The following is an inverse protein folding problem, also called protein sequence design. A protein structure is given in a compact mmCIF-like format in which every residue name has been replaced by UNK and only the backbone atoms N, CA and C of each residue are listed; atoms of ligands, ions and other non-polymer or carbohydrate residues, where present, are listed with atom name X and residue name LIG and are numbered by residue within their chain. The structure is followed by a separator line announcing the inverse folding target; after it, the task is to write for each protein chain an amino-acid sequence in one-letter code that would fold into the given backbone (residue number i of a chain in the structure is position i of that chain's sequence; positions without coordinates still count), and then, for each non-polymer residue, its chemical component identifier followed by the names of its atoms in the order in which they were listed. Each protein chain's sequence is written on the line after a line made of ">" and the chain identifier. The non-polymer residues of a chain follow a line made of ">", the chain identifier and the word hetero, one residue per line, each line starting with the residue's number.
data_IF_590038550608
#
_entry.id   IF_590038550608
#
_cell.length_a   1.000
_cell.length_b   1.000
_cell.length_c   1.000
_cell.angle_alpha   90.00
_cell.angle_beta   90.00
_cell.angle_gamma   90.00
#
_symmetry.space_group_name_H-M   'P 1'
#
loop_
_entity.id
_entity.type
_entity.pdbx_description
1 polymer ?
#
# COMPACT_ATOMS: atom_id res chain seq x y z
N UNK A 1 -28.33 -24.56 6.07
CA UNK A 1 -28.39 -24.55 7.60
C UNK A 1 -27.84 -23.71 8.46
N UNK A 2 -28.69 -22.68 9.85
CA UNK A 2 -28.25 -21.84 10.15
C UNK A 2 -26.84 -21.60 10.96
N UNK A 3 -26.40 -20.79 10.80
CA UNK A 3 -25.35 -20.20 11.70
C UNK A 3 -25.39 -19.34 12.81
N UNK A 4 -25.47 -19.52 13.60
CA UNK A 4 -25.75 -19.13 15.27
C UNK A 4 -24.80 -17.81 15.60
N UNK A 5 -25.09 -16.60 15.69
CA UNK A 5 -24.01 -15.49 16.61
C UNK A 5 -24.39 -15.57 17.67
N UNK A 6 -22.91 -15.79 18.65
CA UNK A 6 -22.66 -16.16 20.11
C UNK A 6 -22.33 -14.52 20.51
N UNK A 7 -22.18 -13.96 21.34
CA UNK A 7 -22.04 -12.71 21.57
C UNK A 7 -20.15 -12.93 22.60
N UNK A 8 -19.16 -12.28 21.37
CA UNK A 8 -18.27 -12.45 21.59
C UNK A 8 -17.11 -11.48 20.68
N UNK A 9 -16.54 -10.61 20.95
CA UNK A 9 -16.67 -9.18 20.30
C UNK A 9 -14.67 -10.41 19.69
N UNK A 10 -14.85 -11.16 18.75
CA UNK A 10 -13.47 -11.51 18.16
C UNK A 10 -13.94 -10.64 17.06
N UNK A 11 -12.44 -10.46 16.78
CA UNK A 11 -11.81 -9.46 15.49
C UNK A 11 -11.89 -10.51 14.48
N UNK A 12 -12.45 -10.16 13.44
CA UNK A 12 -12.59 -11.55 12.30
C UNK A 12 -11.00 -11.43 11.45
N UNK A 13 -11.06 -12.76 12.19
CA UNK A 13 -9.53 -13.49 11.34
C UNK A 13 -9.16 -12.64 10.12
N UNK A 14 -8.70 -11.95 9.49
CA UNK A 14 -8.76 -12.01 8.35
C UNK A 14 -8.27 -13.14 7.46
N UNK A 15 -9.34 -13.32 6.26
CA UNK A 15 -8.89 -14.65 5.47
C UNK A 15 -7.74 -15.11 4.87
N UNK A 16 -7.71 -16.70 4.99
CA UNK A 16 -5.82 -16.96 4.38
C UNK A 16 -5.70 -16.28 3.40
N UNK A 17 -4.34 -15.36 3.32
CA UNK A 17 -3.95 -14.91 1.97
C UNK A 17 -3.47 -16.48 1.19
N UNK A 18 -3.38 -16.25 -0.37
CA UNK A 18 -3.14 -17.43 -1.25
C UNK A 18 -1.82 -17.00 -1.63
N UNK A 19 -0.78 -17.29 -1.81
CA UNK A 19 0.45 -16.83 -2.64
C UNK A 19 0.61 -17.83 -3.83
N UNK A 20 0.94 -16.84 -4.94
CA UNK A 20 2.12 -15.02 -4.54
C UNK A 20 0.80 -13.84 -4.34
N UNK A 21 0.92 -13.65 -3.59
CA UNK A 21 0.37 -11.86 -3.09
C UNK A 21 1.08 -10.61 -3.21
N UNK A 22 0.06 -9.89 -3.62
CA UNK A 22 0.64 -8.43 -4.27
C UNK A 22 -0.37 -7.79 -2.83
N UNK A 23 0.47 -6.96 -2.34
CA UNK A 23 -0.07 -6.48 -1.48
C UNK A 23 0.74 -4.56 -1.59
N UNK A 24 -0.18 -3.60 -0.81
CA UNK A 24 0.56 -2.17 -0.71
C UNK A 24 0.70 -1.99 1.06
N UNK A 25 2.03 -0.72 0.96
CA UNK A 25 1.90 -0.56 2.21
C UNK A 25 2.47 0.78 1.94
N UNK A 26 2.28 1.61 2.59
CA UNK A 26 2.28 3.25 3.07
C UNK A 26 3.40 3.69 4.51
N UNK A 27 4.13 4.11 4.06
CA UNK A 27 5.49 4.30 5.20
C UNK A 27 5.67 6.05 5.75
N UNK A 28 5.79 6.71 6.38
CA UNK A 28 5.99 7.64 7.14
C UNK A 28 7.55 7.75 7.23
N UNK A 29 7.96 6.51 7.46
CA UNK A 29 9.63 5.95 7.69
C UNK A 29 9.74 5.52 9.05
N UNK A 30 8.34 5.73 9.96
CA UNK A 30 8.36 4.99 11.45
C UNK A 30 7.74 3.39 11.56
N UNK A 31 7.98 2.70 10.09
CA UNK A 31 6.41 1.70 10.05
C UNK A 31 8.42 0.87 9.52
N UNK A 32 8.20 -1.02 9.95
CA UNK A 32 9.32 -1.17 9.32
C UNK A 32 8.18 -2.24 8.60
N UNK A 33 8.75 -3.28 7.47
CA UNK A 33 8.16 -4.23 6.92
C UNK A 33 8.35 -5.80 7.39
N UNK A 34 7.47 -5.99 8.23
CA UNK A 34 7.68 -7.53 8.68
C UNK A 34 7.87 -8.86 7.95
N UNK A 35 8.88 -9.07 7.34
CA UNK A 35 9.44 -10.13 6.37
C UNK A 35 8.89 -11.39 6.76
N UNK A 36 8.70 -11.86 8.60
CA UNK A 36 8.36 -13.11 8.48
C UNK A 36 6.92 -13.25 8.38
N UNK A 37 6.25 -12.47 8.48
CA UNK A 37 4.52 -12.19 8.15
C UNK A 37 4.38 -11.21 6.84
N UNK A 38 4.96 -11.31 5.93
CA UNK A 38 4.67 -10.65 4.44
C UNK A 38 3.91 -9.41 4.71
N UNK A 39 4.21 -8.50 5.82
CA UNK A 39 4.07 -7.39 6.11
C UNK A 39 2.71 -7.04 6.60
N UNK A 40 1.99 -8.03 6.98
CA UNK A 40 0.59 -8.24 7.21
C UNK A 40 0.30 -7.36 8.20
N UNK A 41 0.87 -6.83 9.22
CA UNK A 41 0.75 -5.95 10.56
C UNK A 41 0.59 -4.45 9.70
N UNK A 42 1.15 -3.96 8.38
CA UNK A 42 1.42 -2.53 8.12
C UNK A 42 0.77 -2.52 6.55
N UNK A 43 0.07 -3.76 5.81
CA UNK A 43 -0.77 -4.27 4.84
C UNK A 43 -1.92 -2.63 4.80
N UNK A 44 -2.21 -2.27 3.41
CA UNK A 44 -3.30 -1.28 2.94
C UNK A 44 -4.35 -2.13 2.14
N UNK A 45 -3.87 -3.58 1.75
CA UNK A 45 -4.55 -4.45 1.15
C UNK A 45 -4.01 -4.85 -0.10
N UNK A 46 -4.87 -6.19 -0.27
CA UNK A 46 -3.70 -6.79 -1.55
C UNK A 46 -4.61 -7.83 -2.34
N UNK A 47 -4.14 -8.35 -2.95
CA UNK A 47 -4.76 -9.75 -4.00
C UNK A 47 -4.11 -11.34 -4.17
N UNK A 48 -4.73 -11.81 -4.15
CA UNK A 48 -3.61 -13.20 -4.63
C UNK A 48 -3.34 -13.11 -6.00
N UNK A 49 -2.33 -13.42 -6.52
CA UNK A 49 -1.64 -12.84 -8.01
C UNK A 49 -0.71 -14.06 -8.77
N UNK A 50 -1.45 -14.87 -9.38
CA UNK A 50 -0.67 -16.55 -9.16
C UNK A 50 0.59 -16.16 -10.94
N UNK A 51 1.71 -15.02 -10.61
CA UNK A 51 2.29 -14.36 -11.52
C UNK A 51 3.46 -15.47 -12.28
N UNK A 52 3.76 -16.51 -11.28
CA UNK A 52 4.93 -17.80 -11.83
C UNK A 52 4.71 -18.33 -12.79
N UNK A 53 5.91 -18.24 -13.57
CA UNK A 53 5.37 -19.28 -14.48
C UNK A 53 4.77 -19.43 -15.65
N UNK A 54 4.05 -17.93 -16.25
CA UNK A 54 2.85 -18.01 -17.04
C UNK A 54 3.44 -18.41 -18.91
N UNK A 55 3.07 -18.34 -19.73
CA UNK A 55 3.08 -18.47 -21.03
C UNK A 55 3.28 -17.21 -21.81
N UNK A 56 2.57 -16.07 -21.32
CA UNK A 56 2.02 -15.14 -21.84
C UNK A 56 3.15 -13.71 -20.43
N UNK A 57 2.53 -12.53 -21.40
CA UNK A 57 3.27 -11.15 -20.95
C UNK A 57 2.32 -11.23 -19.58
N UNK A 58 2.68 -10.70 -18.37
CA UNK A 58 1.75 -9.83 -17.00
C UNK A 58 1.99 -8.59 -16.85
N UNK A 59 0.89 -7.92 -16.30
CA UNK A 59 0.39 -6.07 -16.66
C UNK A 59 -0.03 -6.16 -15.07
N UNK A 60 1.18 -4.51 -14.38
CA UNK A 60 0.56 -4.68 -13.36
C UNK A 60 0.53 -3.49 -13.47
N UNK A 61 -0.47 -2.21 -13.44
CA UNK A 61 -0.98 -0.85 -13.25
C UNK A 61 -1.10 0.12 -11.83
N UNK A 62 -0.50 1.08 -11.57
CA UNK A 62 -0.60 1.69 -10.33
C UNK A 62 -0.92 2.80 -10.81
N UNK A 63 -2.35 3.09 -10.19
CA UNK A 63 -3.07 4.61 -10.43
C UNK A 63 -3.01 5.02 -9.25
N UNK A 64 -2.51 6.59 -9.14
CA UNK A 64 -2.85 7.19 -8.21
C UNK A 64 -3.66 8.63 -8.75
N UNK A 65 -5.00 8.81 -8.14
CA UNK A 65 -5.81 10.06 -8.49
C UNK A 65 -6.29 10.26 -7.51
N UNK A 66 -6.23 12.14 -7.08
CA UNK A 66 -7.50 12.15 -5.92
C UNK A 66 -7.18 11.37 -4.70
N UNK A 67 -6.16 11.56 -4.11
CA UNK A 67 -5.73 10.53 -3.19
C UNK A 67 -6.23 8.92 -2.77
N UNK A 68 -6.63 8.63 -4.00
CA UNK A 68 -7.00 7.17 -3.99
C UNK A 68 -6.12 6.49 -5.21
N UNK A 69 -5.82 5.38 -4.38
CA UNK A 69 -4.39 4.38 -4.96
C UNK A 69 -5.18 3.13 -5.57
N UNK A 70 -5.23 2.65 -7.12
CA UNK A 70 -5.40 2.06 -7.31
C UNK A 70 -4.68 0.69 -7.90
N UNK A 71 -4.73 -0.44 -7.64
CA UNK A 71 -3.48 -1.63 -8.07
C UNK A 71 -4.34 -2.28 -9.22
N UNK A 72 -4.48 -2.23 -10.47
CA UNK A 72 -4.87 -3.12 -10.94
C UNK A 72 -3.97 -4.27 -11.94
N UNK A 73 -4.33 -5.91 -12.20
CA UNK A 73 -3.59 -6.40 -12.80
C UNK A 73 -3.97 -7.15 -13.93
N UNK A 74 -3.22 -7.57 -15.01
CA UNK A 74 -3.69 -8.50 -16.13
C UNK A 74 -2.64 -9.32 -15.90
N UNK A 75 -3.23 -10.75 -15.24
CA UNK A 75 -2.28 -12.46 -15.25
C UNK A 75 -2.74 -12.93 -15.81
N UNK A 76 -3.89 -13.14 -16.77
CA UNK A 76 -4.54 -14.18 -16.90
C UNK A 76 -4.34 -14.11 -18.90
N UNK A 77 -3.52 -12.87 -19.14
CA UNK A 77 -3.12 -12.53 -20.50
C UNK A 77 -4.75 -12.23 -21.59
N UNK A 78 -5.61 -11.93 -21.26
CA UNK A 78 -7.08 -11.66 -21.70
C UNK A 78 -6.50 -10.06 -21.80
N UNK A 79 -5.86 -9.46 -21.81
CA UNK A 79 -5.56 -7.58 -21.60
C UNK A 79 -7.12 -7.18 -21.02
N UNK A 80 -7.36 -7.58 -19.79
CA UNK A 80 -8.76 -7.45 -19.30
C UNK A 80 -8.44 -7.28 -17.80
N UNK A 81 -7.90 -6.06 -17.20
CA UNK A 81 -7.82 -5.38 -15.93
C UNK A 81 -8.98 -5.99 -14.70
N UNK A 82 -8.13 -6.26 -13.71
CA UNK A 82 -8.59 -7.07 -12.41
C UNK A 82 -8.26 -6.03 -11.63
N UNK A 83 -9.35 -5.49 -10.83
CA UNK A 83 -9.17 -4.67 -9.30
C UNK A 83 -8.20 -5.33 -8.28
N UNK A 84 -7.18 -4.98 -7.91
CA UNK A 84 -6.28 -5.83 -6.52
C UNK A 84 -6.51 -4.93 -5.33
N UNK A 85 -5.94 -3.44 -5.84
CA UNK A 85 -6.43 -3.10 -4.17
C UNK A 85 -6.87 -1.95 -4.74
N UNK A 86 -7.58 -1.11 -3.99
CA UNK A 86 -8.69 0.28 -4.38
C UNK A 86 -9.03 0.98 -3.17
N UNK A 87 -7.84 2.16 -2.86
CA UNK A 87 -7.87 2.14 -1.24
C UNK A 87 -7.86 3.80 -1.18
N UNK A 88 -9.07 4.63 -0.84
CA UNK A 88 -8.70 5.97 -0.69
C UNK A 88 -8.53 6.81 0.55
N UNK A 89 -7.68 7.52 0.70
CA UNK A 89 -7.34 8.65 1.46
C UNK A 89 -6.15 8.43 1.27
N UNK A 90 -5.12 7.57 0.37
CA UNK A 90 -3.59 8.06 0.49
C UNK A 90 -2.87 8.79 0.18
N UNK A 91 -2.79 9.73 0.81
CA UNK A 91 -1.46 11.50 0.67
C UNK A 91 -0.23 11.00 0.55
N UNK A 92 0.46 11.33 -1.06
CA UNK A 92 1.68 11.21 -0.80
C UNK A 92 2.56 12.86 -1.64
N UNK A 93 3.31 12.86 -0.77
CA UNK A 93 4.20 14.06 -1.17
C UNK A 93 4.40 13.92 -2.44
N UNK A 94 4.43 15.35 -3.06
CA UNK A 94 5.36 15.67 -4.15
C UNK A 94 6.94 15.20 -4.45
N UNK A 95 7.54 14.60 -5.22
CA UNK A 95 9.19 14.86 -5.29
C UNK A 95 9.98 13.69 -4.51
N UNK A 96 9.09 12.26 -4.95
CA UNK A 96 9.13 11.10 -4.88
C UNK A 96 9.89 10.64 -6.23
N UNK A 97 10.57 9.64 -6.04
CA UNK A 97 11.25 8.71 -6.75
C UNK A 97 10.60 7.16 -7.06
N UNK A 98 10.32 6.84 -8.50
CA UNK A 98 9.99 5.79 -9.12
C UNK A 98 10.74 4.72 -8.81
N UNK A 99 10.85 3.23 -8.31
CA UNK A 99 11.62 2.74 -8.74
C UNK A 99 10.99 1.88 -8.35
N UNK A 100 11.61 0.01 -8.46
CA UNK A 100 11.02 -1.57 -8.40
C UNK A 100 12.53 -1.97 -7.86
N UNK A 101 12.63 -3.11 -7.23
CA UNK A 101 13.19 -3.40 -6.17
C UNK A 101 13.15 -5.22 -6.39
N UNK A 102 14.04 -6.22 -6.25
CA UNK A 102 13.69 -7.61 -6.26
C UNK A 102 14.31 -8.15 -5.04
N UNK A 103 14.40 -9.08 -4.71
CA UNK A 103 15.06 -9.97 -3.37
C UNK A 103 14.64 -11.60 -3.76
N UNK A 104 16.02 -11.92 -3.20
CA UNK A 104 15.57 -13.47 -3.17
C UNK A 104 16.70 -14.40 -2.10
N UNK A 105 15.54 -15.08 -0.97
CA UNK A 105 16.37 -15.94 0.04
C UNK A 105 16.89 -17.26 -0.30
N UNK A 106 16.66 -18.45 0.30
CA UNK A 106 17.16 -19.72 0.50
C UNK A 106 16.28 -19.94 -1.12
N UNK A 107 15.33 -19.53 -1.28
CA UNK A 107 14.82 -19.82 -2.09
C UNK A 107 15.03 -18.67 -3.91
N UNK A 108 15.07 -18.79 -4.83
CA UNK A 108 15.20 -18.55 -5.80
C UNK A 108 14.36 -18.34 -7.17
N UNK A 109 14.06 -17.14 -7.62
CA UNK A 109 13.38 -16.95 -8.90
C UNK A 109 13.76 -15.99 -9.84
N UNK A 110 13.56 -15.56 -11.00
CA UNK A 110 13.65 -14.61 -11.85
C UNK A 110 12.65 -13.98 -11.38
N UNK A 111 13.61 -12.27 -11.46
CA UNK A 111 12.63 -11.51 -11.24
C UNK A 111 12.71 -10.34 -12.86
N UNK A 112 12.09 -10.45 -13.61
CA UNK A 112 12.34 -9.33 -14.63
C UNK A 112 10.97 -8.73 -15.06
N UNK A 113 11.52 -7.33 -15.49
CA UNK A 113 11.03 -5.66 -16.13
C UNK A 113 11.42 -5.63 -17.16
N UNK A 114 10.38 -6.23 -17.75
CA UNK A 114 10.61 -5.83 -19.29
C UNK A 114 10.12 -4.29 -19.89
N UNK A 115 9.47 -3.60 -19.21
CA UNK A 115 9.05 -2.25 -19.45
C UNK A 115 8.46 -1.47 -18.41
N UNK A 116 8.74 -0.57 -17.85
CA UNK A 116 8.35 0.73 -16.93
C UNK A 116 7.84 1.95 -17.21
N UNK A 117 6.20 1.94 -17.60
CA UNK A 117 5.97 3.15 -18.48
C UNK A 117 5.10 4.13 -17.08
N UNK A 118 5.61 5.50 -17.40
CA UNK A 118 4.64 6.55 -16.60
C UNK A 118 4.10 7.16 -17.27
N UNK A 119 2.71 7.79 -16.70
CA UNK A 119 1.96 8.45 -17.60
C UNK A 119 1.28 9.59 -16.20
N UNK A 120 1.37 10.96 -16.78
CA UNK A 120 0.74 11.99 -16.24
C UNK A 120 -0.85 12.20 -16.42
N UNK A 121 -1.74 11.49 -15.39
CA UNK A 121 -3.28 12.18 -15.84
C UNK A 121 -3.58 13.83 -15.45
N UNK A 122 -4.05 13.57 -16.73
CA UNK A 122 -4.58 15.29 -16.42
C UNK A 122 -6.11 15.19 -16.06
N UNK A 123 -6.74 15.36 -14.56
CA UNK A 123 -7.92 15.70 -13.80
C UNK A 123 -8.10 16.99 -13.28
N UNK A 124 -9.34 17.19 -13.47
CA UNK A 124 -9.82 18.78 -13.56
C UNK A 124 -10.05 18.39 -11.85
N UNK A 125 -9.29 19.37 -10.88
CA UNK A 125 -9.32 19.47 -9.58
C UNK A 125 -9.62 20.79 -9.29
N UNK A 126 -10.44 21.30 -8.04
CA UNK A 126 -10.70 22.61 -7.33
C UNK A 126 -9.58 23.30 -7.27
N UNK A 127 -9.30 24.94 -7.05
CA UNK A 127 -7.87 25.10 -6.32
C UNK A 127 -7.75 24.81 -4.91
N UNK A 128 -9.11 24.28 -4.31
CA UNK A 128 -8.77 24.25 -2.86
C UNK A 128 -7.97 22.39 -2.38
N UNK A 129 -8.86 21.55 -3.83
CA UNK A 129 -7.94 20.17 -3.51
C UNK A 129 -6.22 20.33 -4.11
N UNK A 130 -6.27 21.45 -5.07
CA UNK A 130 -5.11 21.33 -5.42
C UNK A 130 -3.80 22.11 -4.24
N UNK A 131 -4.38 23.25 -3.52
CA UNK A 131 -3.75 23.81 -2.58
C UNK A 131 -3.41 22.54 -1.16
N UNK A 132 -4.42 21.67 -1.23
CA UNK A 132 -4.36 20.63 -0.43
C UNK A 132 -3.38 19.68 -0.53
N UNK A 133 -3.51 19.21 -1.92
CA UNK A 133 -2.57 18.39 -2.42
C UNK A 133 -0.85 18.67 -2.58
N UNK A 134 -0.43 20.24 -2.64
CA UNK A 134 0.70 21.04 -2.65
C UNK A 134 1.21 20.74 -1.12
N UNK A 135 0.46 20.95 0.15
CA UNK A 135 0.54 20.91 1.17
C UNK A 135 0.59 19.29 1.79
N UNK A 136 1.28 18.42 1.33
CA UNK A 136 1.45 16.97 2.24
C UNK A 136 3.03 17.11 2.12
N UNK A 137 3.34 17.02 3.15
CA UNK A 137 5.03 16.52 3.77
C UNK A 137 5.22 15.48 4.16
N UNK A 138 4.38 14.32 4.58
CA UNK A 138 4.16 13.29 5.11
C UNK A 138 3.51 12.21 4.37
N UNK A 139 3.45 11.04 4.01
CA UNK A 139 2.88 10.28 3.54
C UNK A 139 2.14 9.57 4.68
N UNK A 140 0.62 9.69 4.48
CA UNK A 140 -0.40 9.05 5.21
C UNK A 140 -1.75 8.42 4.49
N UNK A 141 -1.90 7.38 5.54
CA UNK A 141 -3.41 7.21 4.67
C UNK A 141 -4.59 7.23 6.41
N UNK A 142 -5.66 8.03 5.89
CA UNK A 142 -6.80 8.94 6.71
C UNK A 142 -7.27 7.54 7.17
N UNK A 143 -7.73 6.78 6.86
CA UNK A 143 -8.49 5.58 7.81
C UNK A 143 -8.02 4.19 8.05
N UNK A 144 -6.85 4.45 8.33
CA UNK A 144 -5.56 3.24 8.65
C UNK A 144 -5.59 3.18 9.98
N UNK A 145 -5.73 2.45 10.96
CA UNK A 145 -5.06 2.19 12.38
C UNK A 145 -4.08 1.44 12.45
N UNK A 146 -2.86 2.06 11.70
CA UNK A 146 -1.50 1.24 12.09
C UNK A 146 -1.64 1.23 13.61
N UNK A 147 -0.54 0.06 13.59
CA UNK A 147 0.20 -0.39 15.29
C UNK A 147 1.18 0.51 15.21
N UNK A 148 1.02 1.78 16.65
CA UNK A 148 1.83 2.44 16.93
C UNK A 148 1.39 4.14 16.19
N UNK A 149 0.20 4.20 15.57
CA UNK A 149 0.07 5.56 15.00
C UNK A 149 -0.65 6.29 16.37
N UNK A 150 0.14 7.80 17.10
CA UNK A 150 -0.77 8.18 18.44
C UNK A 150 -2.17 8.60 17.58
N UNK A 151 -3.13 8.28 18.51
CA UNK A 151 -4.67 8.58 18.17
C UNK A 151 -4.24 10.51 17.82
N UNK A 152 -5.37 10.78 17.49
CA UNK A 152 -5.68 12.18 17.45
C UNK A 152 -5.87 12.64 18.69
N UNK A 153 -5.04 13.43 19.40
CA UNK A 153 -5.19 13.98 20.84
C UNK A 153 -5.83 15.29 20.50
N UNK A 154 -7.25 15.37 20.89
CA UNK A 154 -7.98 16.80 21.28
C UNK A 154 -6.90 17.68 21.57
N UNK A 155 -7.48 18.69 21.96
CA UNK A 155 -6.48 19.90 22.38
C UNK A 155 -6.59 20.40 24.00
N UNK A 156 -6.59 19.48 24.47
CA UNK A 156 -6.32 19.73 25.81
C UNK A 156 -5.79 18.71 26.93
N UNK A 157 -4.39 19.15 27.03
CA UNK A 157 -3.59 18.35 28.43
C UNK A 157 -2.44 17.32 27.97
N UNK A 158 -1.42 18.04 27.30
CA UNK A 158 -0.07 17.21 28.49
C UNK A 158 0.50 16.03 27.79
N UNK A 159 1.31 15.74 27.21
CA UNK A 159 2.04 14.52 27.45
C UNK A 159 3.25 15.26 26.79
N UNK A 160 4.24 15.56 27.05
CA UNK A 160 5.63 15.99 26.54
C UNK A 160 6.35 14.40 25.85
N UNK A 161 6.40 14.65 24.49
CA UNK A 161 7.31 13.18 23.62
C UNK A 161 8.68 13.82 23.59
N UNK A 162 9.51 13.49 23.94
CA UNK A 162 10.57 13.64 23.87
C UNK A 162 11.27 13.32 22.22
N UNK A 163 12.22 14.22 21.47
CA UNK A 163 12.89 14.36 21.25
C UNK A 163 13.08 12.84 20.51
N UNK A 164 12.38 12.84 18.95
CA UNK A 164 13.48 11.58 17.73
C UNK A 164 14.47 12.44 16.86
N UNK A 165 15.67 11.90 17.12
CA UNK A 165 16.94 12.37 16.18
C UNK A 165 16.21 12.49 14.40
N UNK A 166 16.70 13.49 13.97
CA UNK A 166 16.88 13.75 12.67
C UNK A 166 17.47 13.16 11.34
N UNK A 167 17.33 11.16 12.02
CA UNK A 167 18.03 10.44 10.60
C UNK A 167 17.12 10.65 9.32
N UNK A 168 17.58 10.51 8.36
CA UNK A 168 16.61 11.02 7.21
C UNK A 168 15.46 10.37 7.00
N UNK A 169 13.89 10.52 7.30
CA UNK A 169 12.59 9.64 7.29
C UNK A 169 12.71 9.47 5.73
N UNK A 170 12.97 8.40 4.90
CA UNK A 170 12.77 7.93 3.58
C UNK A 170 11.33 7.38 3.93
N UNK A 171 10.26 8.16 2.78
CA UNK A 171 8.58 7.61 3.06
C UNK A 171 8.74 7.07 1.49
N UNK A 172 7.80 5.69 1.69
CA UNK A 172 7.32 5.22 0.83
C UNK A 172 6.51 4.51 0.19
N UNK A 173 5.71 4.52 -0.57
CA UNK A 173 4.76 3.42 -1.08
C UNK A 173 5.39 2.20 -2.09
N UNK A 174 5.14 1.03 -1.04
CA UNK A 174 5.60 -0.44 -1.24
C UNK A 174 4.80 -1.19 -1.84
N UNK A 175 4.85 -2.06 -3.03
CA UNK A 175 4.37 -3.23 -3.62
C UNK A 175 5.08 -4.16 -3.26
N UNK A 176 4.67 -5.04 -2.80
CA UNK A 176 5.23 -6.47 -2.67
C UNK A 176 4.51 -7.39 -3.40
N UNK A 177 5.19 -8.11 -4.19
CA UNK A 177 4.53 -9.21 -4.00
C UNK A 177 5.70 -10.06 -3.72
N UNK A 178 4.83 -11.20 -2.64
CA UNK A 178 5.00 -12.20 -1.91
C UNK A 178 4.78 -13.94 -1.97
#
# INVERSE_FOLDING_TARGET
>A
SEGVWGPGGGRAEPWPRVFPYISAMVNNGSLTYDHDRDGRPTELGGCTAMVRNLNHDTFLVIRYVKRRLTVLIDIDGKHEWRDCIDVPGVRLPRGYYFGTSSVTGDLSDNHDIISLKLYQLTVERTPEEEKRDREVYLPVVDNLKLPGSPCPVPPTEGCSCSRCDTGGVTAHLRLTLA
#
